data_IF_397215457080
#
_entry.id   IF_397215457080
#
_cell.length_a   1.000
_cell.length_b   1.000
_cell.length_c   1.000
_cell.angle_alpha   90.00
_cell.angle_beta   90.00
_cell.angle_gamma   90.00
#
_symmetry.space_group_name_H-M   'P 1'
#
loop_
_entity.id
_entity.type
_entity.pdbx_description
1 polymer ?
#
# COMPACT_ATOMS: atom_id res chain seq x y z
N UNK A 1 5.89 26.93 23.50
CA UNK A 1 5.57 25.70 24.01
C UNK A 1 4.47 24.46 23.68
N UNK A 2 5.17 22.77 23.96
CA UNK A 2 4.66 21.99 23.02
C UNK A 2 3.89 20.99 24.08
N UNK A 3 3.31 20.08 23.36
CA UNK A 3 2.79 18.87 24.49
C UNK A 3 2.90 17.81 23.43
N UNK A 4 3.51 16.38 23.74
CA UNK A 4 3.40 14.87 23.38
C UNK A 4 2.20 14.71 23.92
N UNK A 5 1.83 14.14 22.10
CA UNK A 5 0.29 12.88 22.80
C UNK A 5 1.45 11.58 22.36
N UNK A 6 1.01 10.90 23.33
CA UNK A 6 1.61 9.38 23.08
C UNK A 6 0.71 8.17 23.15
N UNK A 7 0.52 7.06 22.57
CA UNK A 7 -0.33 6.04 23.31
C UNK A 7 -0.51 4.93 21.85
N UNK A 8 -1.77 4.24 22.23
CA UNK A 8 -2.15 3.53 20.90
C UNK A 8 -3.38 3.74 20.56
N UNK A 9 -3.72 3.48 18.86
CA UNK A 9 -5.03 3.73 18.41
C UNK A 9 -5.48 2.10 17.99
N UNK A 10 -6.18 1.93 18.13
CA UNK A 10 -6.81 0.75 17.58
C UNK A 10 -8.42 0.80 16.85
N UNK A 11 -8.90 0.51 15.82
CA UNK A 11 -9.90 0.71 15.38
C UNK A 11 -10.07 -0.67 14.08
N UNK A 12 -11.81 -0.91 14.14
CA UNK A 12 -11.80 -2.10 13.25
C UNK A 12 -12.02 -1.28 11.64
N UNK A 13 -11.64 -2.37 10.37
CA UNK A 13 -12.11 -1.82 9.62
C UNK A 13 -12.99 -3.10 8.91
N UNK A 14 -13.58 -2.67 7.76
CA UNK A 14 -14.61 -3.93 7.12
C UNK A 14 -14.48 -2.89 5.29
N UNK A 15 -13.89 -4.72 4.29
CA UNK A 15 -13.96 -4.12 3.09
C UNK A 15 -14.30 -5.11 2.52
N UNK A 16 -14.42 -5.32 1.05
CA UNK A 16 -14.66 -6.31 0.52
C UNK A 16 -13.41 -7.36 -0.40
N UNK A 17 -13.20 -8.84 -0.07
CA UNK A 17 -12.43 -9.26 -1.02
C UNK A 17 -12.43 -8.67 -2.38
N UNK A 18 -10.70 -8.49 -3.13
CA UNK A 18 -10.91 -8.57 -4.50
C UNK A 18 -11.09 -9.34 -5.34
N UNK A 19 -11.36 -10.64 -4.65
CA UNK A 19 -11.05 -11.96 -5.76
C UNK A 19 -12.71 -12.26 -5.95
N UNK A 20 -13.31 -12.83 -4.23
CA UNK A 20 -14.33 -13.61 -4.29
C UNK A 20 -15.63 -12.50 -3.49
N UNK A 21 -15.51 -10.83 -3.48
CA UNK A 21 -16.11 -9.95 -3.42
C UNK A 21 -16.85 -10.02 -2.07
N UNK A 22 -16.48 -10.94 -1.14
CA UNK A 22 -17.06 -11.49 0.04
C UNK A 22 -16.63 -10.47 1.08
N UNK A 23 -17.51 -9.69 2.08
CA UNK A 23 -17.02 -8.88 3.13
C UNK A 23 -15.90 -9.25 3.91
N UNK A 24 -14.78 -9.11 4.26
CA UNK A 24 -13.33 -9.17 5.04
C UNK A 24 -13.00 -8.06 6.22
N UNK A 25 -13.13 -8.53 7.43
CA UNK A 25 -12.45 -7.59 8.57
C UNK A 25 -11.74 -7.32 9.38
N UNK A 26 -11.22 -6.71 9.66
CA UNK A 26 -9.71 -6.58 10.47
C UNK A 26 -9.28 -5.54 11.45
N UNK A 27 -8.90 -5.10 11.87
CA UNK A 27 -8.46 -4.48 12.91
C UNK A 27 -6.91 -3.79 12.49
N UNK A 28 -7.46 -2.68 12.34
CA UNK A 28 -6.18 -1.44 12.49
C UNK A 28 -5.43 -1.14 13.78
N UNK A 29 -4.39 -0.76 14.34
CA UNK A 29 -3.55 -0.60 15.32
C UNK A 29 -2.46 0.15 14.91
N UNK A 30 -2.21 1.68 15.46
CA UNK A 30 -1.27 2.48 15.22
C UNK A 30 -0.50 2.31 17.01
N UNK A 31 0.80 2.49 17.07
CA UNK A 31 1.35 3.71 18.08
C UNK A 31 1.72 4.91 17.44
N UNK A 32 1.30 5.94 18.11
CA UNK A 32 1.72 7.61 17.78
C UNK A 32 2.53 7.97 19.00
N UNK A 33 3.18 8.87 18.62
CA UNK A 33 3.88 9.93 19.82
C UNK A 33 4.05 11.21 18.59
N UNK A 34 3.41 12.18 18.83
CA UNK A 34 3.08 13.26 18.43
C UNK A 34 3.17 14.73 19.23
N UNK A 35 4.24 15.56 18.30
CA UNK A 35 3.94 17.36 18.65
C UNK A 35 3.05 17.86 18.64
N UNK A 36 2.09 18.82 19.87
CA UNK A 36 1.30 19.59 19.70
C UNK A 36 1.78 20.97 19.92
N UNK A 37 2.28 22.16 18.62
CA UNK A 37 2.56 23.11 19.35
C UNK A 37 1.57 24.12 19.04
N UNK A 38 1.87 25.26 19.47
CA UNK A 38 0.98 26.77 18.73
C UNK A 38 1.19 27.12 17.38
N UNK A 39 2.78 26.75 17.24
CA UNK A 39 2.81 27.25 15.42
C UNK A 39 3.42 25.73 15.05
N UNK A 40 2.10 25.45 14.80
CA UNK A 40 2.83 23.81 13.86
C UNK A 40 3.06 24.30 12.71
N UNK A 41 4.33 22.98 12.30
CA UNK A 41 4.83 22.97 11.18
C UNK A 41 4.50 21.67 10.12
N UNK A 42 4.56 21.93 9.28
CA UNK A 42 3.70 21.29 8.72
C UNK A 42 4.46 19.86 8.03
N UNK A 43 3.73 18.90 8.66
CA UNK A 43 4.22 17.22 8.53
C UNK A 43 5.15 16.76 9.33
N UNK A 44 5.05 17.97 10.88
CA UNK A 44 6.07 17.71 12.16
C UNK A 44 5.50 17.69 13.17
N UNK A 45 4.00 18.45 12.93
CA UNK A 45 3.91 18.81 14.22
C UNK A 45 2.13 18.84 14.35
N UNK A 46 1.45 18.65 15.02
CA UNK A 46 0.02 19.49 15.36
C UNK A 46 -0.47 20.37 16.12
N UNK A 47 -1.09 21.37 15.79
CA UNK A 47 -2.00 22.66 16.27
C UNK A 47 -2.32 22.18 17.51
N UNK A 48 -1.79 23.04 18.42
CA UNK A 48 -2.32 23.29 19.97
C UNK A 48 -3.47 24.36 20.34
N UNK A 49 -4.12 24.12 20.66
CA UNK A 49 -5.07 25.22 21.31
C UNK A 49 -5.13 25.54 22.73
N UNK A 50 -5.47 26.79 22.92
CA UNK A 50 -5.24 27.38 24.48
C UNK A 50 -5.72 26.01 25.38
N UNK A 51 -6.48 25.94 25.48
CA UNK A 51 -7.83 25.02 26.31
C UNK A 51 -7.69 23.28 25.76
N UNK A 52 -7.56 23.03 24.51
CA UNK A 52 -7.66 21.42 24.16
C UNK A 52 -6.85 21.05 23.20
N UNK A 53 -6.53 19.96 22.70
CA UNK A 53 -5.76 19.31 21.91
C UNK A 53 -6.89 18.83 21.04
N UNK A 54 -6.79 18.85 19.64
CA UNK A 54 -7.99 18.04 18.85
C UNK A 54 -6.99 16.75 18.14
N UNK A 55 -7.39 15.61 18.79
CA UNK A 55 -6.63 14.55 18.17
C UNK A 55 -6.80 14.15 16.91
N UNK A 56 -8.19 14.39 16.27
CA UNK A 56 -8.87 14.02 15.46
C UNK A 56 -7.72 13.70 14.20
N UNK A 57 -7.41 14.65 14.10
CA UNK A 57 -6.42 14.61 12.44
C UNK A 57 -4.86 13.94 12.70
N UNK A 58 -4.25 13.90 13.91
CA UNK A 58 -3.53 12.68 14.34
C UNK A 58 -3.81 11.51 14.24
N UNK A 59 -5.42 11.15 15.28
CA UNK A 59 -5.66 9.66 14.52
C UNK A 59 -5.47 9.03 13.36
N UNK A 60 -6.52 10.33 12.48
CA UNK A 60 -7.11 9.97 11.00
C UNK A 60 -5.42 9.66 10.16
N UNK A 61 -4.57 10.22 10.55
CA UNK A 61 -3.05 9.69 9.46
C UNK A 61 -2.55 8.65 10.17
N UNK A 62 -2.67 8.59 11.51
CA UNK A 62 -2.10 6.93 11.77
C UNK A 62 -3.04 6.06 11.29
N UNK A 63 -4.33 6.07 11.78
CA UNK A 63 -4.69 4.34 10.97
C UNK A 63 -5.14 4.21 9.61
N UNK A 64 -5.01 5.45 9.23
CA UNK A 64 -4.98 5.23 7.22
C UNK A 64 -3.70 4.97 6.94
N UNK A 65 -2.44 5.29 7.40
CA UNK A 65 -1.04 4.67 7.30
C UNK A 65 -1.32 2.80 7.62
N UNK A 66 -2.43 2.19 8.97
CA UNK A 66 -2.06 1.08 9.10
C UNK A 66 -3.40 0.55 8.17
N UNK A 67 -4.47 1.05 7.16
CA UNK A 67 -5.36 0.89 6.33
C UNK A 67 -4.37 -0.40 5.63
N UNK A 68 -5.03 -1.68 4.99
CA UNK A 68 -4.71 -2.57 4.12
C UNK A 68 -4.42 -1.73 2.87
N UNK A 69 -3.35 -1.24 2.44
CA UNK A 69 -3.23 -0.22 0.82
C UNK A 69 -3.77 -1.52 -0.56
N UNK A 70 -4.33 -1.24 -1.34
CA UNK A 70 -4.53 -1.84 -2.39
C UNK A 70 -5.33 -3.34 -2.21
N UNK A 71 -4.91 -4.66 -2.37
CA UNK A 71 -5.41 -5.74 -2.55
C UNK A 71 -5.78 -6.35 -1.10
N UNK A 72 -6.97 -6.06 -0.61
CA UNK A 72 -7.85 -7.40 0.66
C UNK A 72 -8.10 -8.72 0.00
N UNK A 73 -7.58 -9.71 0.43
CA UNK A 73 -7.85 -10.74 0.76
C UNK A 73 -8.67 -11.51 1.87
N UNK A 74 -9.24 -12.64 1.53
CA UNK A 74 -10.38 -13.04 2.69
C UNK A 74 -9.79 -14.37 3.10
N UNK A 75 -9.73 -14.57 4.25
CA UNK A 75 -8.43 -15.86 4.60
C UNK A 75 -9.17 -17.32 4.37
N UNK A 76 -10.25 -17.54 4.10
CA UNK A 76 -10.94 -18.30 3.44
C UNK A 76 -10.03 -18.93 2.15
N UNK A 77 -8.72 -19.21 2.07
CA UNK A 77 -7.90 -19.39 0.46
C UNK A 77 -8.58 -20.72 -0.47
N UNK A 78 -9.46 -21.80 0.23
CA UNK A 78 -9.82 -22.95 -0.60
C UNK A 78 -11.59 -22.47 -1.00
N UNK A 79 -12.33 -22.04 -1.08
CA UNK A 79 -13.00 -21.18 -1.33
C UNK A 79 -13.31 -20.31 -1.88
N UNK A 80 -12.43 -19.38 -1.80
CA UNK A 80 -11.53 -18.34 -2.88
C UNK A 80 -10.93 -18.53 -4.57
N UNK A 81 -10.19 -19.88 -4.06
CA UNK A 81 -9.75 -20.16 -5.38
C UNK A 81 -10.35 -20.44 -6.22
N UNK A 82 -12.09 -21.29 -6.00
CA UNK A 82 -12.59 -22.04 -6.10
C UNK A 82 -13.45 -20.98 -7.22
N UNK A 83 -13.29 -19.81 -7.16
CA UNK A 83 -14.72 -18.65 -8.03
C UNK A 83 -13.82 -18.22 -8.85
N UNK A 84 -12.35 -18.53 -9.42
CA UNK A 84 -11.75 -18.06 -10.88
C UNK A 84 -11.30 -19.35 -11.06
N UNK A 85 -11.36 -20.27 -11.56
CA UNK A 85 -11.03 -21.78 -12.28
C UNK A 85 -10.04 -21.05 -13.49
N UNK A 86 -10.67 -20.18 -14.23
CA UNK A 86 -10.13 -19.74 -15.40
C UNK A 86 -9.17 -18.70 -15.53
N UNK A 87 -8.57 -18.19 -14.56
CA UNK A 87 -6.98 -17.25 -14.14
C UNK A 87 -6.59 -18.05 -13.61
N UNK A 88 -6.25 -19.12 -13.77
CA UNK A 88 -4.75 -19.69 -13.05
C UNK A 88 -4.06 -19.92 -14.34
N UNK A 89 -3.16 -19.06 -14.41
CA UNK A 89 -2.24 -18.36 -15.19
C UNK A 89 -1.26 -19.76 -16.07
N UNK A 90 -1.73 -20.46 -15.50
CA UNK A 90 -1.04 -22.13 -15.34
C UNK A 90 -1.49 -22.41 -17.13
N UNK A 91 -1.33 -21.88 -18.26
CA UNK A 91 -1.40 -22.37 -19.75
C UNK A 91 0.54 -22.34 -19.91
N UNK A 92 1.03 -23.31 -19.14
CA UNK A 92 1.94 -23.92 -19.49
C UNK A 92 1.59 -24.33 -21.09
N UNK A 93 1.01 -23.28 -21.89
CA UNK A 93 1.46 -23.94 -23.69
C UNK A 93 2.79 -23.91 -23.69
N UNK A 94 3.48 -24.59 -24.27
CA UNK A 94 4.59 -25.08 -24.62
C UNK A 94 4.59 -23.82 -26.30
N UNK A 95 5.08 -22.75 -25.70
CA UNK A 95 5.08 -21.82 -26.78
C UNK A 95 6.54 -22.46 -27.35
N UNK A 96 5.95 -22.72 -28.75
CA UNK A 96 6.88 -23.26 -29.97
C UNK A 96 7.67 -22.36 -30.13
N UNK A 97 8.83 -22.43 -29.32
CA UNK A 97 9.77 -21.35 -29.54
C UNK A 97 10.86 -21.03 -30.86
N UNK A 98 9.58 -20.96 -32.24
CA UNK A 98 10.01 -20.98 -33.41
C UNK A 98 9.31 -19.56 -33.96
N UNK A 99 8.44 -18.85 -32.79
CA UNK A 99 7.78 -17.27 -33.66
C UNK A 99 7.93 -16.76 -32.36
N UNK A 100 8.76 -16.03 -32.52
CA UNK A 100 9.16 -14.73 -32.07
C UNK A 100 7.60 -13.72 -32.41
N UNK A 101 7.00 -13.33 -31.18
CA UNK A 101 5.63 -12.80 -31.15
C UNK A 101 5.75 -11.70 -31.72
N UNK A 102 5.48 -11.28 -33.22
CA UNK A 102 5.67 -9.78 -33.94
C UNK A 102 5.67 -8.51 -32.88
N UNK A 103 7.10 -8.04 -32.81
CA UNK A 103 7.24 -6.63 -31.74
C UNK A 103 5.77 -5.90 -32.09
N UNK A 104 4.76 -5.61 -30.76
CA UNK A 104 3.64 -4.68 -31.09
C UNK A 104 4.25 -3.37 -31.41
N UNK A 105 3.91 -2.68 -32.69
CA UNK A 105 4.26 -1.56 -33.11
C UNK A 105 4.35 -0.29 -32.38
N UNK A 106 3.42 -0.05 -30.99
CA UNK A 106 3.36 0.46 -30.32
C UNK A 106 4.39 1.05 -29.19
N UNK A 107 5.15 -0.84 -29.14
CA UNK A 107 6.49 -0.44 -28.26
C UNK A 107 7.52 0.09 -28.65
N UNK A 108 7.49 0.35 -30.59
CA UNK A 108 8.97 0.65 -31.55
C UNK A 108 9.16 1.78 -30.54
N UNK A 109 8.86 3.18 -29.94
CA UNK A 109 10.19 3.67 -29.75
C UNK A 109 10.59 3.50 -28.25
N UNK A 110 9.85 2.50 -27.43
CA UNK A 110 11.21 1.72 -26.56
C UNK A 110 12.39 0.99 -26.87
N UNK A 111 12.55 0.72 -28.25
CA UNK A 111 14.12 0.21 -28.79
C UNK A 111 14.75 0.68 -28.71
N UNK A 112 14.70 2.50 -28.69
CA UNK A 112 15.74 3.56 -28.52
C UNK A 112 16.16 3.75 -27.44
N UNK A 113 15.52 3.55 -26.42
CA UNK A 113 15.80 3.91 -25.05
C UNK A 113 17.65 2.70 -24.38
N UNK A 114 18.50 3.48 -24.76
CA UNK A 114 19.80 3.06 -23.86
C UNK A 114 19.98 3.33 -22.75
N UNK A 115 20.23 1.81 -22.09
CA UNK A 115 20.16 2.33 -20.62
C UNK A 115 21.30 2.23 -20.19
N UNK A 116 22.59 3.36 -19.65
CA UNK A 116 23.52 3.13 -19.57
C UNK A 116 23.61 2.31 -17.98
N UNK A 117 24.70 1.30 -18.15
CA UNK A 117 24.80 0.53 -16.54
C UNK A 117 25.33 1.60 -16.35
N UNK A 118 25.54 2.32 -15.05
CA UNK A 118 26.28 2.65 -14.02
C UNK A 118 27.07 1.94 -13.33
N UNK A 119 27.92 1.45 -13.50
CA UNK A 119 29.03 0.86 -13.04
C UNK A 119 29.10 1.29 -11.61
N UNK A 120 28.19 0.52 -11.05
CA UNK A 120 29.04 0.88 -9.22
C UNK A 120 30.73 0.54 -8.76
N UNK A 121 31.16 1.31 -8.64
CA UNK A 121 32.66 1.10 -8.58
C UNK A 121 32.50 1.13 -7.30
N UNK A 122 32.32 -0.46 -7.25
CA UNK A 122 32.66 -0.55 -5.46
C UNK A 122 34.40 -0.65 -4.63
N UNK A 123 34.74 0.49 -4.54
CA UNK A 123 36.17 0.62 -4.20
C UNK A 123 36.41 0.09 -2.79
N UNK A 124 37.14 -0.76 -2.31
CA UNK A 124 37.58 -1.77 -1.29
C UNK A 124 37.94 -0.44 -0.03
#
# INVERSE_FOLDING_TARGET
EGVVAAGTISTTWNGDCSRCLRPVEGMATAEVEELFEEHPREGESYPLHEEFIDLEPMVRDAILLELPVGVVRCVLTEECSDLSPEYSGDTEEEVDSEASPAADPRWAPLQALVFEEKEDHRDT
#
